data_IF_450277074054
#
_entry.id   IF_450277074054
#
_cell.length_a   1.000
_cell.length_b   1.000
_cell.length_c   1.000
_cell.angle_alpha   90.00
_cell.angle_beta   90.00
_cell.angle_gamma   90.00
#
_symmetry.space_group_name_H-M   'P 1'
#
loop_
_entity.id
_entity.type
_entity.pdbx_description
1 polymer ?
#
# COMPACT_ATOMS: atom_id res chain seq x y z
N UNK A 1 11.73 -23.09 1.46
CA UNK A 1 12.13 -21.93 0.47
C UNK A 1 11.24 -20.96 1.03
N UNK A 2 10.78 -20.61 1.74
CA UNK A 2 9.48 -18.94 2.10
C UNK A 2 9.55 -18.16 1.10
N UNK A 3 8.75 -18.46 -0.55
CA UNK A 3 8.45 -17.11 -1.37
C UNK A 3 7.34 -16.21 -0.74
N UNK A 4 7.71 -15.06 0.28
CA UNK A 4 6.59 -14.12 0.96
C UNK A 4 6.01 -13.60 -0.59
N UNK A 5 4.36 -14.18 -0.68
CA UNK A 5 3.67 -13.16 -1.63
C UNK A 5 3.51 -12.22 -1.02
N UNK A 6 3.56 -10.85 -1.61
CA UNK A 6 3.21 -9.60 -1.53
C UNK A 6 1.78 -9.15 -2.08
N UNK A 7 1.01 -9.79 -3.68
CA UNK A 7 0.14 -9.48 -4.17
C UNK A 7 -0.43 -11.05 -4.04
N UNK A 8 -1.14 -11.15 -3.80
CA UNK A 8 -2.16 -12.50 -4.05
C UNK A 8 -2.62 -12.83 -4.86
N UNK A 9 -3.72 -11.77 -5.70
CA UNK A 9 -4.41 -11.26 -7.03
C UNK A 9 -3.91 -11.64 -8.49
N UNK A 10 -2.24 -10.81 -8.42
CA UNK A 10 -1.51 -11.36 -9.22
C UNK A 10 -0.24 -12.50 -9.30
N UNK A 11 -0.33 -12.86 -7.85
CA UNK A 11 0.85 -13.31 -7.70
C UNK A 11 2.06 -12.88 -7.91
N UNK A 12 2.40 -11.49 -6.78
CA UNK A 12 3.58 -11.04 -6.97
C UNK A 12 4.43 -11.03 -5.66
N UNK A 13 5.59 -11.38 -6.09
CA UNK A 13 6.28 -12.01 -5.07
C UNK A 13 7.39 -10.69 -4.36
N UNK A 14 7.93 -10.38 -3.25
CA UNK A 14 8.28 -9.87 -2.25
C UNK A 14 9.89 -9.39 -3.43
N UNK A 15 10.24 -10.70 -3.55
CA UNK A 15 11.68 -10.57 -4.87
C UNK A 15 11.38 -9.72 -5.59
N UNK A 16 10.14 -10.27 -6.37
CA UNK A 16 9.44 -9.45 -7.99
C UNK A 16 9.36 -7.50 -7.60
N UNK A 17 9.30 -7.32 -6.44
CA UNK A 17 8.88 -6.02 -6.12
C UNK A 17 10.52 -4.95 -5.49
N UNK A 18 11.28 -5.74 -5.35
CA UNK A 18 12.52 -5.84 -4.93
C UNK A 18 13.54 -5.45 -6.01
N UNK A 19 13.21 -6.74 -7.47
CA UNK A 19 14.01 -6.24 -8.47
C UNK A 19 13.28 -4.89 -9.42
N UNK A 20 11.89 -4.95 -9.37
CA UNK A 20 11.90 -4.00 -9.77
C UNK A 20 11.77 -2.14 -9.10
N UNK A 21 11.78 -2.38 -7.96
CA UNK A 21 12.81 -1.25 -7.35
C UNK A 21 14.06 -1.50 -7.60
N UNK A 22 14.59 -2.00 -7.87
CA UNK A 22 16.32 -2.16 -8.10
C UNK A 22 15.98 -1.50 -10.16
N UNK A 23 15.38 -1.91 -10.79
CA UNK A 23 15.32 -1.54 -12.41
C UNK A 23 14.79 0.06 -12.53
N UNK A 24 14.26 0.93 -11.23
CA UNK A 24 14.16 2.19 -11.40
C UNK A 24 12.29 2.44 -10.73
N UNK A 25 11.86 1.65 -10.15
CA UNK A 25 10.31 1.54 -10.23
C UNK A 25 10.65 1.98 -8.69
N UNK A 26 10.85 3.63 -7.83
CA UNK A 26 10.60 3.85 -6.71
C UNK A 26 9.24 4.15 -6.25
N UNK A 27 8.37 4.00 -7.08
CA UNK A 27 7.30 4.12 -6.21
C UNK A 27 6.24 2.68 -6.28
N UNK A 28 5.08 3.15 -4.84
CA UNK A 28 4.26 1.88 -5.74
C UNK A 28 3.13 2.09 -6.96
N UNK A 29 3.22 3.15 -7.51
CA UNK A 29 2.16 3.32 -8.93
C UNK A 29 3.66 2.93 -9.83
N UNK A 30 4.74 3.11 -10.24
CA UNK A 30 5.54 2.32 -10.78
C UNK A 30 5.86 0.70 -10.46
N UNK A 31 5.72 0.19 -9.47
CA UNK A 31 5.26 -1.44 -9.03
C UNK A 31 4.18 -1.70 -10.13
N UNK A 32 3.00 -0.77 -9.69
CA UNK A 32 1.99 -1.22 -10.24
C UNK A 32 1.87 -1.07 -11.70
N UNK A 33 2.37 -0.54 -12.02
CA UNK A 33 2.34 -0.30 -13.80
C UNK A 33 3.25 -1.45 -14.58
N UNK A 34 4.28 -1.67 -13.94
CA UNK A 34 5.40 -3.03 -14.07
C UNK A 34 4.88 -4.54 -13.84
N UNK A 35 3.98 -4.74 -12.36
CA UNK A 35 4.13 -5.95 -12.44
C UNK A 35 2.28 -5.86 -11.71
N UNK A 36 1.85 -5.05 -11.92
CA UNK A 36 0.19 -4.71 -11.74
C UNK A 36 -0.60 -4.87 -10.34
N UNK A 37 0.70 -4.98 -9.39
CA UNK A 37 0.46 -5.17 -8.22
C UNK A 37 -0.40 -3.97 -7.58
N UNK A 38 -1.75 -4.18 -7.00
CA UNK A 38 -2.46 -3.05 -6.39
C UNK A 38 -3.58 -1.91 -7.03
N UNK A 39 -3.45 -3.12 -8.68
CA UNK A 39 -4.16 -2.14 -9.38
C UNK A 39 -6.04 -3.14 -9.01
N UNK A 40 -5.70 -4.33 -8.44
CA UNK A 40 -7.36 -5.10 -8.04
C UNK A 40 -8.09 -4.65 -6.72
N UNK A 41 -8.00 -5.37 -5.40
CA UNK A 41 -8.12 -5.20 -4.14
C UNK A 41 -7.58 -4.20 -3.56
N UNK A 42 -5.86 -3.83 -4.25
CA UNK A 42 -5.37 -2.94 -3.63
C UNK A 42 -4.71 -3.04 -2.22
N UNK A 43 -5.07 -4.52 -1.68
CA UNK A 43 -4.32 -4.73 0.05
C UNK A 43 -2.91 -4.88 -0.20
N UNK A 44 -2.27 -4.97 -1.00
CA UNK A 44 -0.68 -5.04 -1.06
C UNK A 44 -0.51 -3.78 -1.00
N UNK A 45 -0.54 -2.78 -1.57
CA UNK A 45 -0.12 -1.37 -2.05
C UNK A 45 0.23 -0.73 -0.48
N UNK A 46 0.05 -1.27 0.75
CA UNK A 46 0.53 -0.91 1.71
C UNK A 46 2.07 -1.35 2.20
N UNK A 47 1.94 -2.44 1.87
CA UNK A 47 3.38 -3.40 2.18
C UNK A 47 4.09 -3.29 1.03
N UNK A 48 3.68 -2.83 -0.12
CA UNK A 48 4.80 -2.65 -1.09
C UNK A 48 5.60 -1.28 -0.73
N UNK A 49 4.24 -0.27 -0.14
CA UNK A 49 4.98 1.30 0.19
C UNK A 49 5.89 0.83 1.44
N UNK A 50 5.65 -0.23 2.19
CA UNK A 50 6.76 -0.40 3.16
C UNK A 50 8.15 -1.04 2.91
N UNK A 51 7.97 -2.01 1.69
CA UNK A 51 9.11 -2.64 1.38
C UNK A 51 9.82 -1.53 0.33
N UNK A 52 9.55 -0.28 0.23
CA UNK A 52 10.17 0.56 -1.20
C UNK A 52 10.73 1.63 -0.07
N UNK A 53 10.80 1.43 1.59
CA UNK A 53 10.73 2.27 2.21
C UNK A 53 10.44 3.37 2.11
N UNK A 54 8.82 4.06 1.77
CA UNK A 54 8.59 5.00 2.34
C UNK A 54 7.78 5.11 3.54
N UNK A 55 7.35 3.57 4.20
CA UNK A 55 7.10 3.58 5.27
C UNK A 55 7.45 5.07 6.29
N UNK A 56 8.24 5.39 6.15
CA UNK A 56 8.29 6.68 7.62
C UNK A 56 7.78 7.34 8.09
N UNK A 57 6.36 7.43 7.62
CA UNK A 57 5.45 8.38 7.85
C UNK A 57 4.38 7.80 8.97
N UNK A 58 4.80 8.19 10.13
CA UNK A 58 4.32 7.49 11.52
C UNK A 58 3.22 8.18 11.56
N UNK A 59 2.16 8.38 10.99
CA UNK A 59 0.58 8.74 10.82
C UNK A 59 -0.39 7.83 10.96
N UNK A 60 0.00 6.55 10.87
CA UNK A 60 -1.21 6.06 10.82
C UNK A 60 -1.94 4.98 11.83
N UNK A 61 -0.97 5.24 13.21
CA UNK A 61 -1.58 5.08 14.25
C UNK A 61 -3.14 6.02 14.24
N UNK A 62 -3.18 6.93 13.68
CA UNK A 62 -4.63 7.43 13.66
C UNK A 62 -5.65 7.34 12.38
N UNK A 63 -5.47 6.36 11.94
CA UNK A 63 -6.53 5.86 10.59
C UNK A 63 -6.82 4.26 10.45
N UNK A 64 -6.19 3.37 12.01
CA UNK A 64 -7.08 2.17 12.58
C UNK A 64 -8.05 2.56 13.83
N UNK A 65 -7.96 3.75 14.02
CA UNK A 65 -9.38 3.72 15.15
C UNK A 65 -10.08 4.63 13.95
N UNK A 66 -11.20 3.58 13.91
CA UNK A 66 -12.29 4.16 13.09
C UNK A 66 -13.23 4.82 14.00
N UNK A 67 -12.86 6.64 13.54
CA UNK A 67 -14.16 7.48 14.02
C UNK A 67 -14.67 8.38 13.04
N UNK A 68 -16.06 8.38 12.62
CA UNK A 68 -16.57 8.62 11.71
C UNK A 68 -16.67 10.31 11.82
N UNK A 69 -15.68 11.17 11.19
CA UNK A 69 -16.28 12.61 10.72
C UNK A 69 -16.84 12.73 10.02
N UNK A 70 -18.72 12.77 10.56
CA UNK A 70 -19.30 13.36 9.61
C UNK A 70 -20.63 12.96 11.23
N UNK A 71 -20.76 14.33 12.18
CA UNK A 71 -21.87 14.36 12.93
C UNK A 71 -21.53 15.33 14.25
N UNK A 72 -22.41 16.77 13.88
CA UNK A 72 -23.04 17.44 14.30
C UNK A 72 -22.17 19.26 14.26
N UNK A 73 -22.49 19.72 13.64
CA UNK A 73 -22.94 20.92 13.71
C UNK A 73 -23.90 21.81 13.08
N UNK A 74 -25.08 21.08 13.07
CA UNK A 74 -26.21 21.88 12.71
C UNK A 74 -27.48 21.58 14.01
N UNK A 75 -27.72 22.72 14.41
CA UNK A 75 -28.97 23.02 15.62
C UNK A 75 -27.97 23.98 15.81
N UNK A 76 -29.07 24.99 15.26
CA UNK A 76 -29.35 26.46 15.59
C UNK A 76 -30.61 26.91 14.87
N UNK A 77 -31.76 26.94 15.58
CA UNK A 77 -32.93 27.63 15.43
C UNK A 77 -33.77 27.05 16.87
#
# INVERSE_FOLDING_TARGET
>A
MNRVYVCNCFGVTEAQVKQHAADGACTPRQIASACKAGTDCGSCVRSIQALLGRGTCPRRELADQGEPVLSALDEAA
#
